data_IF_236490267287
#
_entry.id   IF_236490267287
#
_cell.length_a   1.000
_cell.length_b   1.000
_cell.length_c   1.000
_cell.angle_alpha   90.00
_cell.angle_beta   90.00
_cell.angle_gamma   90.00
#
_symmetry.space_group_name_H-M   'P 1'
#
loop_
_entity.id
_entity.type
_entity.pdbx_description
1 polymer ?
#
# COMPACT_ATOMS: atom_id res chain seq x y z
N UNK A 1 37.68 -13.04 22.43
CA UNK A 1 36.73 -13.81 22.29
C UNK A 1 35.57 -13.63 21.43
N UNK A 2 35.33 -14.02 20.60
CA UNK A 2 34.53 -13.70 19.10
C UNK A 2 33.03 -14.15 19.68
N UNK A 3 32.16 -13.53 20.03
CA UNK A 3 30.83 -13.48 20.38
C UNK A 3 29.99 -14.03 19.00
N UNK A 4 30.05 -15.32 18.81
CA UNK A 4 29.43 -16.14 17.63
C UNK A 4 28.26 -16.90 18.06
N UNK A 5 27.55 -16.05 18.55
CA UNK A 5 25.64 -16.80 19.19
C UNK A 5 25.29 -17.07 17.78
N UNK A 6 24.50 -17.97 17.18
CA UNK A 6 23.47 -18.28 16.11
C UNK A 6 22.97 -17.13 16.55
N UNK A 7 22.98 -15.91 15.52
CA UNK A 7 21.18 -15.07 15.66
C UNK A 7 20.29 -15.76 15.54
N UNK A 8 19.15 -16.21 16.28
CA UNK A 8 17.60 -16.37 15.82
C UNK A 8 17.08 -15.19 15.37
N UNK A 9 17.07 -15.61 14.08
CA UNK A 9 16.39 -14.57 13.41
C UNK A 9 14.65 -15.21 13.81
N UNK A 10 14.22 -14.36 14.41
CA UNK A 10 12.87 -14.91 14.83
C UNK A 10 11.62 -13.89 13.49
N UNK A 11 10.96 -14.69 12.45
CA UNK A 11 10.41 -14.08 11.71
C UNK A 11 9.32 -13.08 12.59
N UNK A 12 9.48 -11.81 11.39
CA UNK A 12 8.51 -10.98 12.31
C UNK A 12 7.05 -11.81 11.74
N UNK A 13 6.18 -11.26 12.20
CA UNK A 13 4.71 -11.29 11.73
C UNK A 13 4.22 -10.67 11.14
N UNK A 14 3.06 -10.93 10.29
CA UNK A 14 2.77 -9.90 9.36
C UNK A 14 2.62 -8.04 10.09
N UNK A 15 1.76 -8.39 11.09
CA UNK A 15 1.48 -6.89 11.46
C UNK A 15 2.57 -6.80 12.52
N UNK A 16 3.34 -7.09 12.65
CA UNK A 16 4.71 -5.88 13.15
C UNK A 16 5.55 -5.75 11.48
N UNK A 17 5.41 -6.61 11.06
CA UNK A 17 5.97 -5.78 9.44
C UNK A 17 4.97 -4.58 8.94
N UNK A 18 3.76 -4.66 8.77
CA UNK A 18 2.86 -3.36 8.61
C UNK A 18 3.52 -2.49 9.54
N UNK A 19 3.20 -2.94 11.00
CA UNK A 19 3.46 -1.67 11.69
C UNK A 19 5.16 -1.10 11.64
N UNK A 20 6.04 -1.79 11.49
CA UNK A 20 7.47 -1.06 11.11
C UNK A 20 7.30 -0.27 9.41
N UNK A 21 6.47 -1.02 8.50
CA UNK A 21 6.70 0.00 7.22
C UNK A 21 5.91 0.95 7.48
N UNK A 22 4.69 0.65 8.49
CA UNK A 22 3.68 2.40 8.83
C UNK A 22 4.65 3.34 9.37
N UNK A 23 5.80 3.26 9.89
CA UNK A 23 6.58 3.70 11.09
C UNK A 23 7.49 4.37 10.50
N UNK A 24 7.86 3.66 9.75
CA UNK A 24 8.96 4.08 8.47
C UNK A 24 7.73 5.29 7.87
N UNK A 25 7.14 4.77 7.30
CA UNK A 25 6.46 5.69 6.38
C UNK A 25 6.14 6.96 6.91
N UNK A 26 5.74 7.15 8.22
CA UNK A 26 5.54 8.40 8.96
C UNK A 26 6.60 9.17 9.31
N UNK A 27 7.80 8.25 9.34
CA UNK A 27 9.26 9.59 9.54
C UNK A 27 9.41 9.64 8.46
N UNK A 28 9.25 9.05 7.13
CA UNK A 28 9.51 9.68 6.01
C UNK A 28 8.81 10.79 5.73
N UNK A 29 7.47 11.08 6.01
CA UNK A 29 6.73 12.04 5.82
C UNK A 29 6.99 13.47 6.52
N UNK A 30 7.43 13.02 8.01
CA UNK A 30 7.69 13.95 8.62
C UNK A 30 9.12 14.94 8.71
N UNK A 31 10.16 14.39 7.86
CA UNK A 31 11.41 14.64 7.80
C UNK A 31 12.12 14.76 6.49
N UNK A 32 10.99 14.38 5.19
CA UNK A 32 11.63 14.83 3.84
C UNK A 32 10.38 15.58 3.49
N UNK A 33 10.55 15.95 2.13
CA UNK A 33 9.59 16.92 1.26
C UNK A 33 8.96 15.75 0.81
N UNK A 34 9.26 14.38 0.63
CA UNK A 34 8.34 13.29 0.48
C UNK A 34 6.71 13.37 0.34
N UNK A 35 6.31 14.35 1.14
CA UNK A 35 4.64 14.08 0.93
C UNK A 35 3.77 14.52 -0.11
N UNK A 36 4.79 15.54 -0.56
CA UNK A 36 4.19 15.98 -2.10
C UNK A 36 4.54 15.06 -3.03
N UNK A 37 5.29 14.65 -3.26
CA UNK A 37 5.57 13.34 -4.15
C UNK A 37 4.32 12.07 -3.70
N UNK A 38 4.86 11.69 -2.69
CA UNK A 38 3.54 10.58 -2.29
C UNK A 38 2.35 10.96 -3.14
N UNK A 39 1.65 12.09 -2.26
CA UNK A 39 -0.07 12.11 -3.08
C UNK A 39 0.18 12.13 -4.09
N UNK A 40 1.23 12.82 -5.41
CA UNK A 40 1.31 13.18 -6.85
C UNK A 40 1.69 11.63 -7.27
N UNK A 41 2.17 10.16 -6.65
CA UNK A 41 2.69 9.05 -7.05
C UNK A 41 0.82 8.57 -6.76
N UNK A 42 0.53 8.65 -6.05
CA UNK A 42 -0.90 7.79 -5.63
C UNK A 42 -1.78 8.02 -6.04
N UNK A 43 -2.00 9.58 -7.07
CA UNK A 43 -2.77 10.22 -7.70
C UNK A 43 -3.02 9.56 -8.83
N UNK A 44 -1.76 8.96 -9.16
CA UNK A 44 -1.08 8.49 -10.86
C UNK A 44 -1.48 7.30 -10.59
N UNK A 45 -0.84 6.60 -9.33
CA UNK A 45 -1.40 5.23 -9.36
C UNK A 45 -2.84 4.89 -9.51
N UNK A 46 -3.95 5.73 -9.11
CA UNK A 46 -4.86 5.31 -9.10
C UNK A 46 -5.94 5.84 -10.53
N UNK A 47 -5.35 6.82 -11.57
CA UNK A 47 -5.46 7.08 -12.66
C UNK A 47 -5.34 5.63 -13.57
N UNK A 48 -3.79 5.43 -13.44
CA UNK A 48 -3.13 4.07 -14.06
C UNK A 48 -4.17 2.78 -14.03
N UNK A 49 -4.41 2.72 -13.07
CA UNK A 49 -5.63 1.46 -12.50
C UNK A 49 -7.03 1.83 -13.21
N UNK A 50 -7.12 2.88 -13.13
CA UNK A 50 -8.53 3.39 -14.45
C UNK A 50 -8.40 3.12 -15.40
N UNK A 51 -7.30 3.42 -16.21
CA UNK A 51 -7.04 3.71 -17.76
C UNK A 51 -7.49 2.41 -18.28
N UNK A 52 -8.29 3.00 -19.49
CA UNK A 52 -8.92 1.54 -20.36
C UNK A 52 -7.96 1.11 -21.16
N UNK A 53 -6.40 1.55 -21.60
CA UNK A 53 -5.58 1.46 -22.22
C UNK A 53 -4.95 0.05 -21.32
N UNK A 54 -4.64 0.36 -19.84
CA UNK A 54 -3.78 -0.74 -19.23
C UNK A 54 -5.48 -1.78 -18.07
N UNK A 55 -6.45 -1.38 -18.49
CA UNK A 55 -7.51 -2.32 -18.24
C UNK A 55 -7.76 -3.15 -19.32
N UNK A 56 -7.70 -3.81 -20.41
CA UNK A 56 -8.08 -4.38 -21.68
C UNK A 56 -8.50 -5.82 -20.89
N UNK A 57 -7.45 -6.36 -20.37
CA UNK A 57 -7.24 -7.67 -20.46
C UNK A 57 -7.53 -7.99 -18.72
N UNK A 58 -6.99 -7.47 -18.01
CA UNK A 58 -7.65 -7.69 -16.58
C UNK A 58 -8.18 -6.57 -16.09
N UNK A 59 -9.23 -6.85 -14.91
CA UNK A 59 -10.11 -5.89 -14.21
C UNK A 59 -9.47 -5.57 -13.05
N UNK A 60 -8.20 -4.28 -13.78
CA UNK A 60 -7.54 -3.66 -12.64
C UNK A 60 -8.01 -2.29 -12.13
N UNK A 61 -9.44 -2.20 -12.36
CA UNK A 61 -9.93 -1.43 -11.32
C UNK A 61 -10.73 -2.02 -10.47
N UNK A 62 -11.19 -3.31 -10.56
CA UNK A 62 -11.66 -4.42 -9.50
C UNK A 62 -10.74 -4.71 -8.53
N UNK A 63 -9.43 -4.61 -8.53
CA UNK A 63 -8.24 -4.37 -7.71
C UNK A 63 -8.18 -3.34 -6.85
N UNK A 64 -8.22 -2.37 -7.81
CA UNK A 64 -8.48 -0.71 -7.06
C UNK A 64 -9.45 -0.44 -6.00
N UNK A 65 -11.17 -1.13 -6.15
CA UNK A 65 -11.82 -1.47 -5.32
C UNK A 65 -11.77 -2.19 -4.37
N UNK A 66 -10.88 -3.38 -4.47
CA UNK A 66 -10.58 -3.80 -3.42
C UNK A 66 -9.70 -3.43 -2.53
N UNK A 67 -8.72 -2.42 -2.88
CA UNK A 67 -7.90 -1.73 -2.13
C UNK A 67 -8.86 -0.38 -1.17
N UNK A 68 -9.53 0.10 -1.82
CA UNK A 68 -10.64 1.21 -1.13
C UNK A 68 -11.46 0.51 -0.27
N UNK A 69 -11.61 -0.69 -0.78
CA UNK A 69 -12.49 -1.72 0.45
C UNK A 69 -11.72 -1.92 1.64
N UNK A 70 -10.51 -2.21 1.29
CA UNK A 70 -9.24 -2.81 2.39
C UNK A 70 -8.97 -1.19 3.10
N UNK A 71 -9.29 -0.03 2.59
CA UNK A 71 -8.98 1.25 3.44
C UNK A 71 -10.27 1.69 4.35
N UNK A 72 -11.59 0.76 3.85
CA UNK A 72 -12.81 1.44 4.34
C UNK A 72 -13.37 2.48 4.06
N UNK A 73 -13.34 2.58 2.79
CA UNK A 73 -13.87 3.29 2.06
C UNK A 73 -15.21 3.00 1.18
N UNK A 74 -16.26 3.83 1.55
CA UNK A 74 -17.87 3.82 0.87
C UNK A 74 -17.71 3.34 -0.74
N UNK A 75 -18.35 2.16 -1.00
CA UNK A 75 -18.43 2.34 -2.35
C UNK A 75 -18.92 3.12 -3.41
N UNK A 76 -19.69 4.44 -2.78
CA UNK A 76 -19.64 5.81 -3.20
C UNK A 76 -18.00 6.53 -3.57
N UNK A 77 -17.27 6.35 -3.06
CA UNK A 77 -15.77 6.90 -3.05
C UNK A 77 -15.07 5.76 -4.08
N UNK A 78 -15.45 5.19 -4.59
CA UNK A 78 -14.54 4.01 -5.59
C UNK A 78 -14.65 4.75 -7.29
N UNK A 79 -15.18 5.60 -7.65
CA UNK A 79 -15.31 6.52 -8.54
C UNK A 79 -14.37 8.21 -8.73
N UNK A 80 -14.05 8.53 -6.84
CA UNK A 80 -13.67 10.12 -6.98
C UNK A 80 -12.18 9.69 -7.44
N UNK A 81 -12.03 11.16 -7.48
CA UNK A 81 -10.48 11.43 -7.51
C UNK A 81 -9.31 11.82 -6.55
N UNK A 82 -8.33 11.17 -6.20
CA UNK A 82 -7.60 11.30 -4.73
C UNK A 82 -7.70 12.90 -4.40
N UNK A 83 -7.86 14.01 -5.27
CA UNK A 83 -7.86 14.82 -5.03
C UNK A 83 -9.40 15.51 -4.08
N UNK A 84 -10.72 14.62 -4.52
CA UNK A 84 -11.60 14.63 -3.79
C UNK A 84 -11.41 13.64 -2.07
N UNK A 85 -10.71 12.85 -1.98
CA UNK A 85 -10.78 12.34 -0.96
C UNK A 85 -9.98 13.61 0.75
N UNK A 86 -11.28 12.73 1.51
CA UNK A 86 -10.79 14.17 2.80
C UNK A 86 -9.05 13.06 3.27
N UNK A 87 -8.58 13.93 4.05
CA UNK A 87 -7.15 13.80 5.15
C UNK A 87 -7.72 12.48 5.65
N UNK A 88 -8.46 12.12 6.19
CA UNK A 88 -8.34 10.76 6.85
C UNK A 88 -8.62 9.61 5.54
N UNK A 89 -9.46 9.61 4.58
CA UNK A 89 -9.71 8.72 4.14
C UNK A 89 -8.25 8.78 2.80
N UNK A 90 -7.39 9.57 2.78
CA UNK A 90 -6.56 9.47 2.28
C UNK A 90 -4.90 8.77 3.19
N UNK A 91 -5.17 9.05 4.68
CA UNK A 91 -4.41 8.44 5.52
C UNK A 91 -5.23 7.01 5.60
N UNK A 92 -5.86 6.55 5.66
CA UNK A 92 -6.42 5.24 5.71
C UNK A 92 -6.04 4.45 4.02
N UNK A 93 -6.37 4.94 2.85
CA UNK A 93 -5.56 4.74 1.94
C UNK A 93 -3.70 4.69 2.09
N UNK A 94 -3.51 5.47 2.56
CA UNK A 94 -1.81 5.09 2.36
C UNK A 94 -1.17 3.87 3.36
N UNK A 95 -2.50 3.51 4.39
CA UNK A 95 -2.46 2.66 5.57
C UNK A 95 -2.78 1.03 4.81
N UNK A 96 -3.65 1.04 3.98
CA UNK A 96 -3.82 0.05 3.26
C UNK A 96 -3.29 -0.45 1.87
N UNK A 97 -2.79 0.25 1.46
CA UNK A 97 -1.38 0.27 0.68
C UNK A 97 -0.27 -0.58 1.01
N UNK A 98 -0.18 -0.05 2.39
CA UNK A 98 1.52 -0.37 2.90
C UNK A 98 0.89 -2.16 3.69
N UNK A 99 -0.22 -2.03 3.80
CA UNK A 99 -0.90 -3.83 3.94
C UNK A 99 -0.74 -4.16 2.56
N UNK A 100 -0.93 -3.80 1.90
CA UNK A 100 -0.49 -4.73 0.86
C UNK A 100 0.15 -4.56 0.11
N UNK A 101 1.28 -3.69 0.11
CA UNK A 101 2.80 -3.91 -0.01
C UNK A 101 3.39 -5.34 1.36
N UNK A 102 3.11 -5.03 2.49
CA UNK A 102 3.43 -6.14 3.14
C UNK A 102 2.86 -7.60 2.80
N UNK A 103 1.47 -7.35 2.65
CA UNK A 103 1.18 -9.23 2.06
C UNK A 103 1.75 -9.24 0.62
N UNK A 104 1.81 -8.87 -0.66
CA UNK A 104 2.51 -9.28 -1.68
C UNK A 104 4.61 -9.80 -1.15
N UNK A 105 5.00 -8.41 -0.18
CA UNK A 105 5.69 -9.62 0.18
C UNK A 105 5.92 -10.88 0.49
N UNK A 106 4.88 -11.27 1.40
CA UNK A 106 4.72 -12.22 1.81
C UNK A 106 4.10 -13.59 1.07
N UNK A 107 3.50 -13.13 -0.74
CA UNK A 107 2.98 -13.62 -1.42
C UNK A 107 4.00 -15.28 -1.64
N UNK A 108 3.53 -16.74 -1.95
CA UNK A 108 4.15 -17.45 -2.41
C UNK A 108 5.10 -16.77 -3.75
N UNK A 109 6.59 -17.38 -4.14
CA UNK A 109 7.04 -16.89 -4.94
C UNK A 109 6.70 -17.60 -6.65
N UNK A 110 6.34 -18.56 -6.16
CA UNK A 110 5.85 -19.86 -7.61
C UNK A 110 4.35 -20.02 -7.05
N UNK A 111 3.68 -19.70 -8.09
CA UNK A 111 2.62 -19.97 -8.10
C UNK A 111 2.29 -20.20 -9.89
N UNK A 112 1.89 -21.44 -9.78
CA UNK A 112 1.55 -22.23 -11.35
C UNK A 112 0.07 -22.26 -11.09
N UNK A 113 -0.88 -21.98 -12.28
CA UNK A 113 -1.29 -21.49 -13.46
C UNK A 113 -2.52 -22.74 -14.23
#
# INVERSE_FOLDING_TARGET
>A
MANTEPYRTVSLTLDEKIDGMYHTAQIKGAFFDSVSNSDKAISEFIKNMRDRTNNRKRNNKKLLHGLFHLAGLPKSRYESQYEDFTSDERRSLKEAMIQLQAAVSWMPKNIAI
#
